data_IF_531475367504
#
_entry.id   IF_531475367504
#
_cell.length_a   1.000
_cell.length_b   1.000
_cell.length_c   1.000
_cell.angle_alpha   90.00
_cell.angle_beta   90.00
_cell.angle_gamma   90.00
#
_symmetry.space_group_name_H-M   'P 1'
#
loop_
_entity.id
_entity.type
_entity.pdbx_description
1 polymer ?
#
# COMPACT_ATOMS: atom_id res chain seq x y z
N UNK A 1 6.16 14.21 20.93
CA UNK A 1 6.47 13.27 19.97
C UNK A 1 6.39 14.08 18.88
N UNK A 2 6.53 14.50 17.38
CA UNK A 2 6.99 14.97 16.05
C UNK A 2 6.09 13.83 15.66
N UNK A 3 5.30 13.65 14.53
CA UNK A 3 5.22 12.88 13.56
C UNK A 3 6.42 12.21 12.92
N UNK A 4 7.40 13.51 12.74
CA UNK A 4 8.50 13.03 12.01
C UNK A 4 9.25 12.06 13.07
N UNK A 5 9.40 12.38 13.75
CA UNK A 5 10.47 11.84 15.05
C UNK A 5 9.73 10.05 14.78
N UNK A 6 8.59 9.97 15.40
CA UNK A 6 7.86 8.78 15.20
C UNK A 6 7.68 8.11 13.93
N UNK A 7 8.01 8.35 12.91
CA UNK A 7 8.28 8.02 11.59
C UNK A 7 9.28 7.51 11.31
N UNK A 8 10.22 8.17 11.61
CA UNK A 8 11.93 8.31 11.75
C UNK A 8 12.03 7.02 12.79
N UNK A 9 11.73 6.76 14.20
CA UNK A 9 11.86 5.42 14.97
C UNK A 9 11.41 3.99 14.47
N UNK A 10 10.36 4.49 13.93
CA UNK A 10 9.62 3.30 13.20
C UNK A 10 10.90 2.51 11.65
N UNK A 11 11.14 3.35 11.13
CA UNK A 11 12.21 3.15 10.47
C UNK A 11 13.68 2.92 10.80
N UNK A 12 14.27 3.51 11.53
CA UNK A 12 14.88 2.61 12.38
C UNK A 12 14.67 1.15 13.02
N UNK A 13 13.49 1.25 13.24
CA UNK A 13 12.89 -0.35 13.73
C UNK A 13 12.91 -1.10 12.24
N UNK A 14 12.55 -0.70 11.33
CA UNK A 14 12.25 -1.31 10.02
C UNK A 14 14.30 -2.24 10.05
N UNK A 15 14.80 -0.95 9.97
CA UNK A 15 16.20 -1.15 9.10
C UNK A 15 17.10 -2.29 10.31
N UNK A 16 16.99 -2.09 11.89
CA UNK A 16 17.19 -3.19 12.17
C UNK A 16 16.91 -4.15 12.54
N UNK A 17 15.51 -4.73 11.54
CA UNK A 17 14.99 -5.61 11.43
C UNK A 17 16.17 -6.52 10.36
N UNK A 18 15.46 -5.87 9.29
CA UNK A 18 15.98 -5.85 8.67
C UNK A 18 17.91 -6.14 8.31
N UNK A 19 18.54 -5.64 9.06
CA UNK A 19 19.87 -5.88 9.44
C UNK A 19 20.02 -7.10 9.40
N UNK A 20 19.48 -7.23 11.16
CA UNK A 20 19.50 -8.69 12.16
C UNK A 20 18.87 -9.88 10.80
N UNK A 21 18.47 -9.95 10.16
CA UNK A 21 17.81 -11.01 8.61
C UNK A 21 18.87 -11.14 7.98
N UNK A 22 20.04 -9.93 8.09
CA UNK A 22 21.35 -10.49 6.82
C UNK A 22 22.16 -11.05 7.64
N UNK A 23 22.03 -11.59 8.98
CA UNK A 23 23.04 -12.22 10.19
C UNK A 23 22.18 -13.84 10.05
N UNK A 24 21.44 -14.20 9.57
CA UNK A 24 20.51 -15.21 9.57
C UNK A 24 20.88 -16.36 8.08
N UNK A 25 20.97 -17.40 8.40
CA UNK A 25 21.11 -18.02 7.03
C UNK A 25 19.85 -18.30 6.34
N UNK A 26 19.53 -18.31 5.29
CA UNK A 26 18.67 -18.98 4.69
C UNK A 26 17.54 -19.88 5.22
N UNK A 27 18.19 -21.12 5.24
CA UNK A 27 18.36 -22.27 5.79
C UNK A 27 18.05 -23.09 6.84
N UNK A 28 17.74 -23.90 7.76
CA UNK A 28 18.62 -24.02 8.78
C UNK A 28 19.59 -25.41 8.32
N UNK A 29 19.12 -26.34 7.44
CA UNK A 29 20.08 -27.31 6.54
C UNK A 29 20.37 -26.75 4.97
N UNK A 30 21.71 -26.27 4.95
CA UNK A 30 21.80 -25.84 3.02
C UNK A 30 21.71 -26.89 2.32
N UNK A 31 22.43 -27.85 2.88
CA UNK A 31 22.18 -29.68 2.13
C UNK A 31 20.73 -30.03 1.49
N UNK A 32 20.01 -29.82 2.44
CA UNK A 32 19.02 -30.83 2.85
C UNK A 32 18.02 -29.48 1.79
N UNK A 33 18.23 -28.67 1.95
CA UNK A 33 17.04 -27.45 1.08
C UNK A 33 18.00 -27.37 -0.52
N UNK A 34 18.91 -27.96 -1.02
CA UNK A 34 19.64 -28.33 -2.51
C UNK A 34 18.87 -29.34 -2.86
N UNK A 35 19.49 -30.53 -1.94
CA UNK A 35 18.77 -32.02 -1.99
C UNK A 35 16.91 -31.96 -2.79
N UNK A 36 16.03 -31.34 -1.73
CA UNK A 36 14.90 -30.93 -2.22
C UNK A 36 14.74 -30.08 -3.50
N UNK A 37 15.65 -29.47 -3.87
CA UNK A 37 15.34 -28.79 -5.41
C UNK A 37 15.76 -29.58 -6.24
N UNK A 38 17.01 -30.55 -5.94
CA UNK A 38 16.88 -32.01 -7.37
C UNK A 38 16.21 -32.59 -7.35
N UNK A 39 15.19 -32.98 -6.29
CA UNK A 39 13.80 -33.75 -6.49
C UNK A 39 12.56 -32.95 -6.87
N UNK A 40 12.97 -32.03 -7.30
CA UNK A 40 11.47 -30.71 -7.01
C UNK A 40 10.60 -31.86 -7.84
N UNK A 41 11.25 -32.21 -9.15
CA UNK A 41 10.18 -32.43 -10.40
C UNK A 41 9.35 -34.02 -10.12
N UNK A 42 10.04 -34.41 -8.84
CA UNK A 42 9.52 -36.06 -8.32
C UNK A 42 8.48 -35.76 -7.45
N UNK A 43 8.56 -35.24 -6.77
CA UNK A 43 7.24 -35.12 -5.40
C UNK A 43 6.29 -33.82 -6.10
N UNK A 44 5.49 -34.25 -5.18
CA UNK A 44 3.56 -33.36 -5.18
C UNK A 44 4.20 -31.56 -4.47
N UNK A 45 3.55 -30.78 -5.70
CA UNK A 45 4.13 -29.00 -5.18
C UNK A 45 3.82 -29.13 -4.13
N UNK A 46 2.31 -29.65 -3.30
CA UNK A 46 2.29 -29.48 -1.99
C UNK A 46 3.03 -30.07 -1.15
N UNK A 47 3.47 -30.78 -1.09
CA UNK A 47 4.90 -31.66 -0.40
C UNK A 47 5.91 -30.93 -0.48
N UNK A 48 6.26 -30.50 -1.62
CA UNK A 48 7.91 -29.37 -1.68
C UNK A 48 7.37 -28.16 -0.89
N UNK A 49 6.09 -27.70 -0.98
CA UNK A 49 6.14 -25.93 0.00
C UNK A 49 6.21 -26.57 1.39
N UNK A 50 5.52 -27.56 1.85
CA UNK A 50 5.51 -28.17 3.27
C UNK A 50 6.97 -28.50 3.71
N UNK A 51 7.64 -29.00 2.96
CA UNK A 51 9.44 -29.50 3.20
C UNK A 51 10.16 -28.39 3.01
N UNK A 52 9.55 -27.20 2.28
CA UNK A 52 10.55 -26.48 1.88
C UNK A 52 10.65 -25.12 3.37
N UNK A 53 9.24 -24.84 3.72
CA UNK A 53 8.61 -24.19 5.08
C UNK A 53 9.84 -24.64 5.95
N UNK A 54 9.90 -26.27 6.32
CA UNK A 54 10.42 -26.73 7.22
C UNK A 54 11.66 -26.07 7.48
N UNK A 55 12.30 -26.51 6.37
CA UNK A 55 14.02 -25.47 6.26
C UNK A 55 14.29 -24.68 6.33
N UNK A 56 13.19 -23.48 6.37
CA UNK A 56 13.25 -22.07 6.39
C UNK A 56 13.93 -21.80 7.62
N UNK A 57 14.34 -20.79 7.55
CA UNK A 57 14.09 -19.66 8.88
C UNK A 57 13.92 -18.66 8.85
N UNK A 58 14.04 -17.76 9.83
CA UNK A 58 12.92 -16.59 10.21
C UNK A 58 13.85 -15.35 9.31
N UNK A 59 14.74 -16.14 8.55
CA UNK A 59 15.21 -14.97 8.22
C UNK A 59 14.93 -14.32 6.74
N UNK A 60 13.45 -14.60 5.88
CA UNK A 60 12.61 -14.26 4.92
C UNK A 60 11.78 -13.20 5.97
N UNK A 61 11.00 -13.90 6.87
CA UNK A 61 10.41 -12.79 7.64
C UNK A 61 11.13 -11.97 8.26
N UNK A 62 11.74 -11.52 8.99
CA UNK A 62 12.62 -10.37 9.36
C UNK A 62 12.97 -9.41 8.33
N UNK A 63 13.29 -9.79 7.01
CA UNK A 63 13.66 -9.34 6.13
C UNK A 63 12.98 -8.66 5.59
N UNK A 64 11.64 -9.68 5.14
CA UNK A 64 10.41 -8.81 4.26
C UNK A 64 9.47 -7.78 5.40
N UNK A 65 9.81 -8.05 7.03
CA UNK A 65 9.05 -6.87 7.81
C UNK A 65 9.26 -5.97 7.94
N UNK A 66 10.92 -6.29 7.99
CA UNK A 66 12.08 -5.13 8.02
C UNK A 66 12.12 -4.18 6.89
N UNK A 67 12.12 -4.50 6.04
CA UNK A 67 12.33 -3.95 4.52
C UNK A 67 10.70 -3.04 4.44
N UNK A 68 9.68 -3.93 4.52
CA UNK A 68 8.46 -3.23 4.56
C UNK A 68 8.07 -2.00 5.57
N UNK A 69 8.26 -2.40 6.78
CA UNK A 69 8.25 -1.10 7.67
C UNK A 69 9.67 0.15 7.48
N UNK A 70 10.37 -0.29 6.99
CA UNK A 70 11.32 1.07 6.43
C UNK A 70 10.72 1.75 5.40
N UNK A 71 10.84 1.00 4.09
CA UNK A 71 10.07 1.48 3.42
C UNK A 71 8.62 2.33 3.45
N UNK A 72 7.39 1.90 4.56
CA UNK A 72 6.57 2.27 4.50
C UNK A 72 6.72 4.07 5.46
N UNK A 73 7.11 3.82 6.35
CA UNK A 73 7.99 4.83 7.34
C UNK A 73 8.88 5.91 7.08
N UNK A 74 9.15 5.60 5.83
CA UNK A 74 10.39 6.61 4.54
C UNK A 74 9.46 6.99 3.54
N UNK A 75 8.23 6.16 3.19
CA UNK A 75 7.44 6.99 2.49
C UNK A 75 6.35 8.21 2.95
N UNK A 76 6.50 7.82 4.52
CA UNK A 76 5.38 8.76 4.75
C UNK A 76 6.36 9.68 5.78
N UNK A 77 7.53 9.59 5.50
CA UNK A 77 8.66 10.88 6.44
C UNK A 77 8.81 11.92 4.87
N UNK A 78 8.89 11.07 3.96
CA UNK A 78 9.11 12.16 2.68
C UNK A 78 8.01 12.56 2.50
N UNK A 79 6.52 11.99 2.46
CA UNK A 79 5.36 12.84 2.61
C UNK A 79 5.27 13.95 3.63
N UNK A 80 5.33 14.06 4.80
CA UNK A 80 5.80 14.53 5.59
C UNK A 80 6.48 15.80 5.54
N UNK A 81 7.82 15.40 4.70
CA UNK A 81 9.16 16.80 4.46
C UNK A 81 8.47 17.53 3.30
N UNK A 82 7.65 16.91 2.33
CA UNK A 82 7.27 17.29 1.30
C UNK A 82 6.22 18.46 1.28
N UNK A 83 5.37 17.99 2.09
CA UNK A 83 3.79 18.90 2.83
C UNK A 83 4.22 19.26 3.55
N UNK A 84 5.73 19.55 4.30
CA UNK A 84 6.06 20.52 5.23
C UNK A 84 5.45 20.48 7.09
N UNK A 85 4.70 19.39 7.02
CA UNK A 85 3.71 18.97 8.28
C UNK A 85 5.16 18.87 9.33
N UNK A 86 5.39 19.74 10.48
CA UNK A 86 6.21 19.26 11.54
C UNK A 86 5.54 19.13 12.75
N UNK A 87 4.32 19.66 12.74
CA UNK A 87 3.53 18.89 13.75
C UNK A 87 1.93 18.00 13.77
N UNK A 88 1.46 17.63 14.45
CA UNK A 88 0.01 16.99 14.25
C UNK A 88 -1.02 18.06 13.46
N UNK A 89 -1.32 19.25 14.36
CA UNK A 89 -1.74 20.25 13.91
C UNK A 89 -1.86 20.57 12.48
N UNK A 90 -0.33 20.73 11.85
CA UNK A 90 0.06 21.06 10.72
C UNK A 90 -0.67 19.90 9.58
N UNK A 91 -0.55 18.27 10.22
CA UNK A 91 -1.10 17.44 9.26
C UNK A 91 -2.48 17.78 9.32
N UNK A 92 -3.20 18.17 10.59
CA UNK A 92 -4.64 18.13 10.29
C UNK A 92 -5.31 19.52 9.11
N UNK A 93 -4.58 20.35 9.37
CA UNK A 93 -4.86 21.54 8.37
C UNK A 93 -4.13 21.17 7.11
N UNK A 94 -3.98 20.23 6.75
CA UNK A 94 -2.63 19.96 4.84
C UNK A 94 -4.22 20.10 4.13
N UNK A 95 -3.74 20.81 2.65
CA UNK A 95 -4.87 20.75 2.20
C UNK A 95 -4.90 19.92 1.16
N UNK A 96 -5.71 19.49 0.22
CA UNK A 96 -6.24 18.35 -0.32
C UNK A 96 -5.47 18.66 -2.19
N UNK A 97 -5.24 18.08 -3.03
CA UNK A 97 -4.95 18.36 -4.14
C UNK A 97 -6.18 18.93 -5.03
N UNK A 98 -6.21 19.43 -5.96
CA UNK A 98 -7.25 19.87 -7.09
C UNK A 98 -8.02 18.47 -7.65
N UNK A 99 -8.95 18.26 -8.38
CA UNK A 99 -9.42 17.34 -8.80
C UNK A 99 -9.04 17.01 -9.74
N UNK A 100 -8.07 17.62 -10.79
CA UNK A 100 -7.15 17.48 -11.81
C UNK A 100 -6.08 16.67 -11.50
N UNK A 101 -5.53 17.19 -10.50
CA UNK A 101 -4.18 16.41 -9.76
C UNK A 101 -4.60 15.20 -9.03
N UNK A 102 -5.76 15.17 -8.28
CA UNK A 102 -6.24 13.44 -7.91
C UNK A 102 -6.47 12.85 -8.88
N UNK A 103 -6.95 12.99 -10.37
CA UNK A 103 -7.05 12.28 -11.15
C UNK A 103 -6.03 11.86 -11.65
N UNK A 104 -4.96 13.05 -11.89
CA UNK A 104 -3.82 12.29 -12.83
C UNK A 104 -2.85 11.80 -11.64
N UNK A 105 -2.71 12.26 -10.32
CA UNK A 105 -2.21 11.28 -9.35
C UNK A 105 -2.42 9.58 -9.33
N UNK A 106 -3.70 9.57 -9.17
CA UNK A 106 -4.23 8.12 -9.13
C UNK A 106 -4.06 7.40 -10.03
N UNK A 107 -4.21 8.20 -11.45
CA UNK A 107 -3.52 6.82 -12.55
C UNK A 107 -2.21 6.82 -12.22
N UNK A 108 -1.48 7.56 -12.34
CA UNK A 108 -0.09 7.46 -12.30
C UNK A 108 0.38 6.83 -11.07
N UNK A 109 -0.09 6.51 -9.87
CA UNK A 109 0.45 5.82 -9.18
C UNK A 109 -0.27 4.53 -8.81
N UNK A 110 -1.04 4.05 -9.87
CA UNK A 110 -1.46 3.11 -9.96
C UNK A 110 -1.13 2.68 -11.21
N UNK A 111 -0.48 2.91 -12.43
CA UNK A 111 -0.05 2.62 -12.88
C UNK A 111 1.54 2.61 -12.33
N UNK A 112 2.08 2.54 -11.17
CA UNK A 112 3.27 1.91 -10.80
C UNK A 112 3.14 0.82 -10.28
N UNK A 113 2.10 0.00 -10.31
CA UNK A 113 1.96 -1.03 -9.75
C UNK A 113 2.58 -2.28 -11.03
N UNK A 114 2.65 -1.43 -12.33
CA UNK A 114 2.87 -2.49 -13.53
C UNK A 114 4.33 -3.00 -12.90
N UNK A 115 5.28 -2.22 -13.22
CA UNK A 115 6.75 -2.38 -12.78
C UNK A 115 7.36 -2.94 -11.46
N UNK A 116 6.23 -2.37 -10.15
CA UNK A 116 6.18 -2.87 -9.06
C UNK A 116 6.02 -4.19 -8.85
N UNK A 117 4.96 -5.03 -9.96
CA UNK A 117 4.71 -6.83 -9.94
C UNK A 117 5.97 -7.27 -10.76
N UNK A 118 6.51 -6.65 -11.54
CA UNK A 118 7.80 -7.21 -11.99
C UNK A 118 8.52 -7.30 -11.14
N UNK A 119 9.12 -6.29 -10.33
CA UNK A 119 9.59 -6.01 -9.69
C UNK A 119 9.92 -7.05 -8.18
N UNK A 120 8.66 -6.99 -8.07
CA UNK A 120 7.81 -7.86 -6.97
C UNK A 120 8.76 -9.61 -7.07
N UNK A 121 7.97 -10.17 -8.66
CA UNK A 121 7.97 -11.41 -8.84
C UNK A 121 9.60 -11.59 -9.54
N UNK A 122 10.33 -11.03 -9.53
CA UNK A 122 11.63 -11.05 -10.36
C UNK A 122 12.44 -11.60 -8.96
N UNK A 123 12.21 -10.17 -7.76
CA UNK A 123 12.76 -10.14 -6.39
C UNK A 123 12.76 -11.39 -5.66
N UNK A 124 10.98 -11.77 -5.52
CA UNK A 124 10.99 -13.71 -5.09
C UNK A 124 11.45 -14.49 -5.46
N UNK A 125 11.34 -14.10 -7.12
CA UNK A 125 12.19 -15.20 -7.90
C UNK A 125 13.50 -15.37 -7.68
N UNK A 126 14.66 -14.54 -7.34
CA UNK A 126 16.09 -14.60 -6.96
C UNK A 126 16.39 -15.01 -5.78
N UNK A 127 14.84 -15.43 -4.66
CA UNK A 127 15.16 -15.86 -3.48
C UNK A 127 14.42 -17.25 -3.28
N UNK A 128 14.11 -18.04 -4.76
CA UNK A 128 13.68 -19.19 -4.88
C UNK A 128 12.67 -19.61 -4.05
N UNK A 129 11.42 -18.43 -4.14
CA UNK A 129 10.21 -18.77 -3.66
C UNK A 129 9.48 -19.22 -4.90
N UNK A 130 9.79 -19.48 -6.16
CA UNK A 130 9.31 -19.76 -7.21
C UNK A 130 10.09 -21.28 -7.18
N UNK A 131 8.83 -22.39 -7.79
CA UNK A 131 10.24 -24.06 -8.04
C UNK A 131 10.35 -23.26 -9.11
N UNK A 132 11.32 -24.27 -9.88
CA UNK A 132 12.03 -24.43 -10.85
C UNK A 132 11.18 -24.90 -12.74
N UNK A 133 9.89 -25.23 -11.93
CA UNK A 133 8.61 -25.56 -13.05
C UNK A 133 7.81 -24.10 -13.78
N UNK A 134 7.45 -24.80 -14.90
CA UNK A 134 6.93 -23.86 -16.11
C UNK A 134 6.57 -22.50 -14.92
N UNK A 135 6.99 -21.74 -15.92
CA UNK A 135 5.46 -20.28 -15.88
C UNK A 135 5.28 -20.00 -14.19
N UNK A 136 5.93 -20.59 -12.92
CA UNK A 136 5.51 -19.85 -11.91
C UNK A 136 5.61 -18.27 -11.95
N UNK A 137 6.16 -17.79 -12.37
CA UNK A 137 6.51 -16.12 -12.60
C UNK A 137 5.51 -15.26 -13.50
N UNK A 138 5.66 -15.99 -15.02
CA UNK A 138 5.50 -15.33 -16.00
C UNK A 138 3.65 -15.34 -16.20
N UNK A 139 3.07 -16.36 -15.74
CA UNK A 139 1.35 -16.78 -15.44
C UNK A 139 0.51 -15.56 -14.37
N UNK A 140 1.56 -15.43 -13.07
CA UNK A 140 0.91 -14.40 -12.50
C UNK A 140 1.12 -13.17 -12.63
N UNK A 141 2.84 -12.76 -13.21
CA UNK A 141 3.08 -11.82 -13.52
C UNK A 141 2.00 -11.01 -14.81
N UNK A 142 1.96 -11.55 -15.73
CA UNK A 142 1.03 -11.44 -16.90
C UNK A 142 -1.05 -11.14 -16.17
N UNK A 143 -1.42 -12.26 -15.36
CA UNK A 143 -2.55 -11.98 -14.86
C UNK A 143 -2.83 -10.41 -13.83
N UNK A 144 -1.49 -10.84 -13.38
CA UNK A 144 -2.19 -9.65 -12.55
C UNK A 144 -1.74 -8.30 -13.01
N UNK A 145 -0.65 -7.97 -14.32
CA UNK A 145 -0.88 -6.66 -14.89
C UNK A 145 -1.70 -6.46 -15.85
N UNK A 146 -2.70 -7.68 -16.29
CA UNK A 146 -3.57 -7.34 -17.34
C UNK A 146 -4.61 -7.07 -16.11
N UNK A 147 -4.92 -7.52 -15.01
CA UNK A 147 -6.26 -7.07 -14.03
C UNK A 147 -5.90 -5.83 -13.49
N UNK A 148 -4.93 -5.31 -13.41
CA UNK A 148 -4.20 -3.76 -13.00
C UNK A 148 -4.80 -2.75 -14.08
N UNK A 149 -4.56 -3.12 -15.38
CA UNK A 149 -5.35 -2.77 -16.44
C UNK A 149 -6.49 -2.23 -16.67
N UNK A 150 -7.04 -3.79 -16.69
CA UNK A 150 -8.91 -3.54 -16.20
C UNK A 150 -9.03 -2.44 -15.19
N UNK A 151 -8.83 -2.76 -13.89
CA UNK A 151 -8.98 -1.94 -12.94
C UNK A 151 -8.82 -0.49 -13.19
N UNK A 152 -8.08 0.51 -14.36
CA UNK A 152 -7.96 1.48 -14.48
C UNK A 152 -9.73 1.95 -14.70
N UNK A 153 -10.68 1.05 -15.40
CA UNK A 153 -11.86 1.66 -15.78
C UNK A 153 -12.65 2.15 -14.65
N UNK A 154 -12.96 0.99 -13.66
CA UNK A 154 -13.55 1.43 -12.50
C UNK A 154 -12.63 2.03 -11.81
N UNK A 155 -11.47 2.33 -11.31
CA UNK A 155 -11.19 3.32 -10.81
C UNK A 155 -11.41 4.69 -11.42
N UNK A 156 -11.12 4.87 -12.61
CA UNK A 156 -11.43 6.39 -13.34
C UNK A 156 -13.38 6.46 -12.76
N UNK A 157 -13.87 5.93 -12.86
CA UNK A 157 -15.24 6.18 -12.82
C UNK A 157 -15.89 6.63 -11.39
N UNK A 158 -14.88 5.48 -10.09
CA UNK A 158 -14.89 5.77 -9.26
C UNK A 158 -14.49 7.22 -8.74
N UNK A 159 -13.55 7.69 -9.40
CA UNK A 159 -13.23 8.92 -9.33
C UNK A 159 -14.09 9.91 -9.61
N UNK A 160 -14.53 9.97 -10.79
CA UNK A 160 -15.42 10.56 -11.67
C UNK A 160 -16.30 10.54 -10.73
N UNK A 161 -17.08 9.64 -10.22
CA UNK A 161 -18.39 9.82 -9.51
C UNK A 161 -18.35 10.61 -7.98
N UNK A 162 -17.03 10.46 -7.49
CA UNK A 162 -16.70 11.07 -6.12
C UNK A 162 -16.64 12.35 -6.12
N UNK A 163 -16.27 12.90 -7.69
CA UNK A 163 -15.68 14.04 -7.77
C UNK A 163 -16.51 15.04 -8.56
N UNK A 164 -17.64 14.75 -8.37
CA UNK A 164 -18.83 15.44 -9.77
C UNK A 164 -18.91 17.10 -9.41
N UNK A 165 -19.35 16.88 -7.80
CA UNK A 165 -20.01 18.01 -6.97
C UNK A 165 -19.23 18.03 -6.11
N UNK A 166 -18.18 17.82 -6.28
CA UNK A 166 -17.10 18.41 -5.07
C UNK A 166 -16.32 19.82 -4.89
N UNK A 167 -16.06 19.94 -4.32
CA UNK A 167 -14.85 21.26 -3.95
C UNK A 167 -13.77 20.84 -3.33
N UNK A 168 -12.82 20.50 -4.33
CA UNK A 168 -11.27 20.78 -4.25
C UNK A 168 -10.87 21.66 -4.68
N UNK A 169 -9.79 22.52 -4.42
CA UNK A 169 -8.96 22.03 -3.12
C UNK A 169 -9.72 22.40 -1.83
N UNK A 170 -9.50 21.78 -0.85
CA UNK A 170 -10.12 21.72 0.78
C UNK A 170 -9.27 21.45 1.91
N UNK A 171 -9.73 21.61 2.70
CA UNK A 171 -9.04 20.47 4.45
C UNK A 171 -9.30 19.15 4.15
N UNK A 172 -7.91 18.54 4.42
CA UNK A 172 -7.82 17.35 4.28
C UNK A 172 -8.73 16.63 4.96
N UNK A 173 -9.01 17.35 6.36
CA UNK A 173 -9.21 16.53 7.55
C UNK A 173 -10.65 17.60 8.35
N UNK A 174 -11.43 18.27 7.10
CA UNK A 174 -12.68 18.33 6.93
C UNK A 174 -13.90 17.88 7.62
N UNK A 175 -14.84 18.52 8.92
CA UNK A 175 -15.78 17.59 9.35
C UNK A 175 -17.03 18.35 9.23
N UNK A 176 -18.09 17.44 8.73
CA UNK A 176 -18.82 18.97 8.54
C UNK A 176 -19.96 19.22 9.10
N UNK A 177 -20.69 20.15 9.36
CA UNK A 177 -20.78 20.74 10.31
C UNK A 177 -22.39 20.18 11.05
N UNK A 178 -23.00 19.86 10.24
CA UNK A 178 -24.08 19.25 10.29
C UNK A 178 -24.33 17.85 9.76
N UNK A 179 -23.88 16.50 10.52
CA UNK A 179 -24.85 14.89 9.78
C UNK A 179 -26.13 14.94 9.21
N UNK A 180 -25.90 15.09 7.62
CA UNK A 180 -27.33 14.77 7.12
C UNK A 180 -26.99 13.21 6.93
N UNK A 181 -28.04 12.48 6.67
CA UNK A 181 -28.25 10.94 6.39
C UNK A 181 -27.12 10.70 4.98
N UNK A 182 -27.22 11.60 4.13
CA UNK A 182 -26.42 11.79 3.06
C UNK A 182 -24.50 11.78 3.29
N UNK A 183 -24.77 12.35 4.68
CA UNK A 183 -22.93 12.74 4.61
C UNK A 183 -22.86 11.28 5.30
N UNK A 184 -23.60 10.78 6.53
CA UNK A 184 -23.30 9.86 7.03
C UNK A 184 -23.08 9.10 6.08
N UNK A 185 -23.73 8.19 5.14
CA UNK A 185 -23.64 7.45 4.44
C UNK A 185 -21.88 7.41 3.36
N UNK A 186 -21.51 8.90 3.09
CA UNK A 186 -20.38 9.11 2.14
C UNK A 186 -19.40 8.94 3.85
N UNK A 187 -19.42 8.85 4.88
CA UNK A 187 -18.30 8.64 5.46
C UNK A 187 -18.06 6.72 5.87
N UNK A 188 -19.53 6.42 6.08
CA UNK A 188 -19.00 4.70 6.17
C UNK A 188 -18.31 4.42 4.84
N UNK A 189 -19.21 4.59 3.64
CA UNK A 189 -19.03 4.81 2.24
C UNK A 189 -16.69 4.63 2.11
N UNK A 190 -16.46 5.41 2.24
CA UNK A 190 -14.77 6.01 2.47
C UNK A 190 -14.51 5.49 3.70
N UNK A 191 -14.98 5.34 5.31
CA UNK A 191 -13.99 4.52 5.89
C UNK A 191 -14.21 2.45 5.62
N UNK A 192 -15.32 2.42 4.84
CA UNK A 192 -15.29 1.25 4.53
C UNK A 192 -13.62 0.71 3.57
N UNK A 193 -13.51 1.57 2.29
CA UNK A 193 -12.61 1.55 1.61
C UNK A 193 -10.82 2.27 2.36
N UNK A 194 -11.37 2.80 3.07
CA UNK A 194 -10.18 3.38 4.15
C UNK A 194 -9.89 2.08 5.10
N UNK A 195 -10.25 1.52 5.60
CA UNK A 195 -10.34 0.17 6.13
C UNK A 195 -9.52 -0.98 5.33
N UNK A 196 -10.54 -1.65 4.08
CA UNK A 196 -9.81 -2.36 3.54
C UNK A 196 -7.99 -1.74 2.73
N UNK A 197 -8.07 -0.67 2.51
CA UNK A 197 -6.62 0.22 2.06
C UNK A 197 -5.74 -0.25 3.54
N UNK A 198 -6.07 -0.24 4.57
CA UNK A 198 -5.59 0.03 5.58
C UNK A 198 -4.88 -0.94 5.81
N UNK A 199 -6.03 -2.32 5.66
CA UNK A 199 -5.83 -3.88 5.83
C UNK A 199 -4.33 -3.85 4.91
N UNK A 200 -4.90 -3.95 3.36
CA UNK A 200 -3.80 -4.24 2.59
C UNK A 200 -2.70 -3.81 3.08
N UNK A 201 -2.19 -2.72 3.13
CA UNK A 201 -0.90 -2.16 3.65
C UNK A 201 -0.68 -3.08 4.80
N UNK A 202 -0.99 -3.60 5.82
CA UNK A 202 -1.00 -4.30 6.40
C UNK A 202 -0.17 -5.63 6.22
N UNK A 203 -0.98 -5.87 4.78
CA UNK A 203 -0.81 -7.54 3.94
C UNK A 203 0.58 -7.15 3.52
N UNK A 204 1.01 -6.11 3.00
CA UNK A 204 1.93 -5.38 1.99
C UNK A 204 3.20 -5.42 2.98
N UNK A 205 3.45 -4.39 4.06
CA UNK A 205 4.28 -4.37 4.97
C UNK A 205 4.99 -5.77 5.54
N UNK A 206 3.88 -6.49 5.92
CA UNK A 206 4.26 -8.03 6.37
C UNK A 206 5.29 -9.11 5.26
N UNK A 207 4.46 -8.77 3.98
CA UNK A 207 4.92 -9.25 2.94
C UNK A 207 6.30 -8.64 2.35
N UNK A 208 6.36 -7.37 2.19
CA UNK A 208 7.23 -7.00 1.77
C UNK A 208 7.59 -6.55 0.54
N UNK A 209 5.96 -5.85 0.42
CA UNK A 209 6.11 -5.66 -1.18
C UNK A 209 6.20 -4.28 -1.30
N UNK A 210 7.65 -4.23 -1.53
CA UNK A 210 8.20 -2.87 -1.91
C UNK A 210 7.32 -1.70 -2.58
N UNK A 211 6.71 -2.04 -3.78
CA UNK A 211 6.05 -1.08 -4.25
C UNK A 211 4.27 -1.00 -4.03
N UNK A 212 4.16 -1.78 -3.58
CA UNK A 212 2.56 -2.03 -3.33
C UNK A 212 2.17 -0.93 -1.83
N UNK A 213 3.29 -0.87 -1.14
CA UNK A 213 3.73 -0.20 0.13
C UNK A 213 3.08 1.54 -0.15
N UNK A 214 3.97 2.00 -0.91
CA UNK A 214 4.14 3.40 -1.46
C UNK A 214 2.70 3.89 -1.83
N UNK A 215 2.36 2.92 -2.85
CA UNK A 215 1.14 2.96 -3.86
C UNK A 215 0.12 2.81 -2.93
N UNK A 216 -0.17 2.15 -1.98
CA UNK A 216 -0.93 2.29 -1.39
C UNK A 216 -1.58 3.13 -0.04
N UNK A 217 0.06 3.70 0.42
CA UNK A 217 -0.37 4.44 1.47
C UNK A 217 -0.64 5.89 0.62
N UNK A 218 -0.79 6.09 -0.70
CA UNK A 218 -1.12 6.92 -1.43
C UNK A 218 -2.08 6.94 -1.85
N UNK A 219 -2.99 6.10 -1.99
CA UNK A 219 -4.11 5.94 -2.33
C UNK A 219 -4.96 5.94 -0.99
N UNK A 220 -4.55 6.07 0.13
CA UNK A 220 -5.33 6.06 1.33
C UNK A 220 -5.04 7.98 1.51
N UNK A 221 -3.59 8.52 0.49
CA UNK A 221 -4.27 10.10 0.75
C UNK A 221 -5.68 10.41 -0.62
N UNK A 222 -5.52 9.77 -1.32
CA UNK A 222 -6.10 9.95 -2.23
C UNK A 222 -8.06 9.51 -1.98
N UNK A 223 -8.14 8.53 -1.21
CA UNK A 223 -9.09 8.49 -0.25
C UNK A 223 -9.53 9.72 0.91
N UNK A 224 -8.85 9.86 1.28
CA UNK A 224 -8.92 11.34 2.50
C UNK A 224 -9.31 12.26 1.74
N UNK A 225 -8.67 12.51 0.50
CA UNK A 225 -9.07 13.61 -0.13
C UNK A 225 -10.36 13.75 -1.02
N UNK A 226 -10.82 12.75 -1.85
CA UNK A 226 -12.17 12.42 -1.86
C UNK A 226 -13.33 12.27 -0.79
N UNK A 227 -12.83 11.56 0.13
CA UNK A 227 -13.70 11.96 1.38
C UNK A 227 -13.95 13.33 1.74
N UNK A 228 -12.86 14.52 1.84
CA UNK A 228 -12.62 15.68 2.27
C UNK A 228 -13.39 16.48 0.94
N UNK A 229 -13.73 16.19 -0.19
CA UNK A 229 -14.27 16.62 -1.20
C UNK A 229 -15.90 16.87 -1.09
N UNK A 230 -16.21 15.43 -0.58
CA UNK A 230 -17.77 15.00 -0.48
C UNK A 230 -17.96 15.92 0.83
N UNK A 231 -17.37 15.94 1.88
CA UNK A 231 -18.05 16.85 2.64
C UNK A 231 -17.72 18.36 2.77
N UNK A 232 -16.92 18.57 1.95
CA UNK A 232 -17.12 20.44 1.93
C UNK A 232 -18.03 20.55 0.83
N UNK A 233 -19.06 19.99 0.29
CA UNK A 233 -19.82 20.60 0.00
C UNK A 233 -20.81 20.58 0.52
N UNK A 234 -21.37 20.13 2.02
CA UNK A 234 -22.66 20.24 2.34
C UNK A 234 -22.58 21.33 3.12
N UNK A 235 -21.08 21.78 3.76
CA UNK A 235 -21.40 23.22 4.38
C UNK A 235 -21.53 24.66 3.57
N UNK A 236 -21.79 24.56 2.11
CA UNK A 236 -22.04 25.64 1.90
C UNK A 236 -23.58 26.03 1.34
N UNK A 237 -23.96 24.62 1.11
CA UNK A 237 -25.27 24.05 1.01
C UNK A 237 -26.59 25.09 1.81
N UNK A 238 -25.72 24.53 3.48
CA UNK A 238 -26.20 25.62 4.44
C UNK A 238 -25.84 26.87 4.60
N UNK A 239 -25.22 27.39 3.75
CA UNK A 239 -24.55 28.87 3.97
C UNK A 239 -25.63 29.80 3.15
N UNK A 240 -26.35 28.84 1.69
CA UNK A 240 -26.60 29.79 0.67
C UNK A 240 -28.01 29.24 1.11
N UNK A 241 -29.29 28.54 2.24
CA UNK A 241 -29.67 28.37 2.51
C UNK A 241 -30.46 29.57 3.74
N UNK A 242 -29.23 29.86 3.93
CA UNK A 242 -29.40 31.49 5.33
C UNK A 242 -29.34 32.98 4.49
N UNK A 243 -29.19 32.99 2.95
CA UNK A 243 -29.32 34.41 2.77
C UNK A 243 -30.63 34.22 2.03
#
# INVERSE_FOLDING_TARGET
>A
MTPRLTTLLIFLIGLVLFSYSLTLPYYKDQRSADDLISKSYDIEKSDYYKKEAELRTSKVTFMDLGSGLAIASMTILLFLIFTKVKTFNDFKNNRTPTKTAVFIYANIVWLLLLPGTCWYYIFRGERGYYPPFADSIGIPLMTQISFYLLLLIPLNIFILLTTLKTKLPTKLFIKPVQYSRTTILWEIFFAFWLLINLLCLIGFVIDGDHFSIPVNLFFTFILLTLRAGQMSRNEQAEKNDNI
#
